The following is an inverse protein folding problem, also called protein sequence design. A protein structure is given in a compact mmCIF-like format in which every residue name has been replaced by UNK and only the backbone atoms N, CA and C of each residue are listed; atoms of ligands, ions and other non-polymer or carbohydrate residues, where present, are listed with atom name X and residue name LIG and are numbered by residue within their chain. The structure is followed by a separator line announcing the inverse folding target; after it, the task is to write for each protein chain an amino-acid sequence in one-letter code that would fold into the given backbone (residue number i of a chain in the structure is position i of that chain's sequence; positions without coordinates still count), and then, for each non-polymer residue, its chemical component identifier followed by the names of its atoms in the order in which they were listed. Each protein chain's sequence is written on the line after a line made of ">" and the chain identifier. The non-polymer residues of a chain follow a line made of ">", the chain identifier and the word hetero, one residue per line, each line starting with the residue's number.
data_IF_902184191585
#
_entry.id   IF_902184191585
#
_cell.length_a   1.000
_cell.length_b   1.000
_cell.length_c   1.000
_cell.angle_alpha   90.00
_cell.angle_beta   90.00
_cell.angle_gamma   90.00
#
_symmetry.space_group_name_H-M   'P 1'
#
loop_
_entity.id
_entity.type
_entity.pdbx_description
1 polymer ?
#
# COMPACT_ATOMS: atom_id res chain seq x y z
N UNK A 1 -26.39 26.65 -6.60
CA UNK A 1 -24.80 26.38 -6.15
C UNK A 1 -24.82 25.70 -4.19
N UNK A 2 -25.91 25.09 -3.68
CA UNK A 2 -25.31 24.00 -2.75
C UNK A 2 -25.32 22.32 -2.82
N UNK A 3 -26.41 22.22 -3.56
CA UNK A 3 -26.71 20.81 -4.16
C UNK A 3 -25.52 19.82 -4.97
N UNK A 4 -24.90 21.03 -6.04
CA UNK A 4 -23.97 20.96 -7.18
C UNK A 4 -22.58 20.57 -5.80
N UNK A 5 -22.47 20.97 -5.16
CA UNK A 5 -20.99 20.87 -4.12
C UNK A 5 -21.31 19.55 -3.36
N UNK A 6 -22.49 19.30 -2.95
CA UNK A 6 -22.76 18.44 -2.12
C UNK A 6 -22.52 17.31 -2.92
N UNK A 7 -23.19 17.07 -3.90
CA UNK A 7 -23.18 15.97 -4.86
C UNK A 7 -21.82 15.73 -5.15
N UNK A 8 -20.71 15.75 -5.85
CA UNK A 8 -19.67 16.29 -6.02
C UNK A 8 -18.44 15.95 -4.83
N UNK A 9 -19.11 16.14 -3.65
CA UNK A 9 -18.37 15.83 -2.33
C UNK A 9 -18.52 14.31 -1.79
N UNK A 10 -19.64 13.88 -2.27
CA UNK A 10 -20.27 12.63 -2.14
C UNK A 10 -19.80 11.21 -2.97
N UNK A 11 -19.94 11.79 -4.18
CA UNK A 11 -19.05 11.20 -5.27
C UNK A 11 -17.76 11.13 -5.33
N UNK A 12 -16.95 12.25 -4.89
CA UNK A 12 -15.86 12.17 -4.15
C UNK A 12 -15.16 10.99 -2.80
N UNK A 13 -16.12 11.01 -1.94
CA UNK A 13 -15.62 10.04 -0.56
C UNK A 13 -16.29 8.47 -1.32
N UNK A 14 -17.10 8.29 -1.67
CA UNK A 14 -17.32 7.13 -2.95
C UNK A 14 -16.16 6.13 -3.46
N UNK A 15 -15.91 7.01 -4.25
CA UNK A 15 -14.86 6.60 -5.16
C UNK A 15 -13.90 6.00 -4.16
N UNK A 16 -12.97 7.21 -3.39
CA UNK A 16 -12.14 6.87 -2.43
C UNK A 16 -11.91 5.94 -1.47
N UNK A 17 -13.53 5.35 -1.17
CA UNK A 17 -13.36 4.55 -0.39
C UNK A 17 -13.71 2.97 -1.54
N UNK A 18 -14.08 2.65 -2.47
CA UNK A 18 -14.19 1.98 -3.35
C UNK A 18 -12.36 1.41 -3.65
N UNK A 19 -11.80 2.78 -3.97
CA UNK A 19 -10.66 2.14 -4.25
C UNK A 19 -9.49 1.81 -2.76
N UNK A 20 -9.49 2.19 -1.89
CA UNK A 20 -9.22 1.41 -0.47
C UNK A 20 -9.87 -0.01 -0.23
N UNK A 21 -10.77 -0.28 -0.41
CA UNK A 21 -11.22 -1.31 -0.40
C UNK A 21 -10.91 -2.59 -1.84
N UNK A 22 -10.54 -2.12 -2.51
CA UNK A 22 -9.72 -2.39 -3.88
C UNK A 22 -8.94 -2.71 -3.28
N UNK A 23 -7.86 -2.10 -2.60
CA UNK A 23 -6.79 -1.84 -2.62
C UNK A 23 -6.31 -3.25 -1.52
N UNK A 24 -7.68 -3.52 -0.26
CA UNK A 24 -7.30 -4.19 0.66
C UNK A 24 -7.79 -5.59 -0.09
N UNK A 25 -8.77 -5.72 -0.94
CA UNK A 25 -9.08 -6.88 -1.17
C UNK A 25 -7.57 -7.68 -2.59
N UNK A 26 -6.74 -6.86 -3.39
CA UNK A 26 -5.52 -7.51 -3.37
C UNK A 26 -4.71 -7.57 -2.33
N UNK A 27 -4.58 -6.46 -1.36
CA UNK A 27 -3.54 -6.89 -0.05
C UNK A 27 -4.04 -8.38 0.21
N UNK A 28 -5.06 -8.72 -0.01
CA UNK A 28 -5.51 -10.63 1.07
C UNK A 28 -4.91 -11.21 0.13
N UNK A 29 -5.34 -11.00 -1.66
CA UNK A 29 -4.95 -12.05 -2.54
C UNK A 29 -3.54 -11.79 -2.52
N UNK A 30 -3.20 -11.15 -2.22
CA UNK A 30 -1.15 -11.26 -2.18
C UNK A 30 -0.71 -12.21 -0.94
N UNK A 31 -1.35 -12.00 0.05
CA UNK A 31 -1.41 -12.57 1.63
C UNK A 31 -1.80 -13.97 1.53
N UNK A 32 -3.00 -14.58 0.82
CA UNK A 32 -3.09 -15.71 0.26
C UNK A 32 -2.35 -16.64 -0.80
N UNK A 33 -2.09 -15.83 -1.70
CA UNK A 33 -0.92 -16.47 -2.77
C UNK A 33 0.07 -17.12 -2.15
N UNK A 34 1.10 -15.93 -1.30
CA UNK A 34 2.11 -15.78 -0.98
C UNK A 34 2.19 -16.84 0.53
N UNK A 35 0.97 -16.76 1.18
CA UNK A 35 0.71 -18.25 2.14
C UNK A 35 0.98 -19.43 2.16
N UNK A 36 0.25 -19.44 0.80
CA UNK A 36 -0.23 -20.66 0.29
C UNK A 36 0.73 -21.25 -0.56
N UNK A 37 1.33 -20.49 -1.28
CA UNK A 37 3.17 -21.07 -2.18
C UNK A 37 3.84 -21.34 -1.26
N UNK A 38 4.04 -20.61 0.65
CA UNK A 38 5.03 -21.05 1.13
C UNK A 38 4.42 -22.27 2.03
N UNK A 39 3.49 -22.49 2.03
CA UNK A 39 3.02 -23.66 2.76
C UNK A 39 3.28 -24.75 1.94
N UNK A 40 2.77 -24.38 0.53
CA UNK A 40 3.30 -25.56 -0.62
C UNK A 40 5.37 -25.34 -0.93
N UNK A 41 5.82 -24.66 -0.49
CA UNK A 41 7.23 -24.62 -0.59
C UNK A 41 7.71 -25.62 0.77
N UNK A 42 7.05 -25.21 2.05
CA UNK A 42 7.27 -26.15 3.15
C UNK A 42 7.02 -27.90 3.07
N UNK A 43 5.98 -28.07 2.42
CA UNK A 43 5.23 -29.06 1.74
C UNK A 43 6.28 -30.36 0.89
N UNK A 44 6.90 -29.32 -0.41
CA UNK A 44 7.09 -29.88 -1.24
C UNK A 44 8.55 -29.78 -1.68
N UNK A 45 9.43 -29.34 -0.86
CA UNK A 45 10.74 -28.95 -1.20
C UNK A 45 11.28 -29.88 -0.55
N UNK A 46 12.87 -30.66 -1.35
CA UNK A 46 13.07 -31.81 -0.88
C UNK A 46 14.30 -31.26 -0.04
N UNK A 47 14.67 -30.44 0.76
CA UNK A 47 15.78 -29.85 1.67
C UNK A 47 15.27 -29.02 2.26
N UNK A 48 16.30 -28.90 3.30
CA UNK A 48 16.05 -27.58 4.44
C UNK A 48 15.89 -26.13 4.37
N UNK A 49 16.83 -25.99 2.87
CA UNK A 49 16.54 -24.06 2.52
C UNK A 49 15.55 -23.53 1.94
N UNK A 50 15.05 -25.01 1.50
CA UNK A 50 13.50 -24.73 0.55
C UNK A 50 12.51 -24.94 1.10
N UNK A 51 12.44 -25.37 3.12
CA UNK A 51 11.57 -25.95 3.75
C UNK A 51 11.48 -24.33 4.54
N UNK A 52 12.66 -23.90 5.24
CA UNK A 52 13.07 -22.54 5.57
C UNK A 52 12.25 -21.23 4.64
N UNK A 53 12.90 -21.18 3.94
CA UNK A 53 11.77 -20.34 2.55
C UNK A 53 10.62 -20.15 2.41
N UNK A 54 10.21 -21.43 2.89
CA UNK A 54 8.37 -21.42 2.75
C UNK A 54 8.00 -21.16 4.04
N UNK A 55 8.53 -21.67 5.20
CA UNK A 55 8.11 -21.07 6.14
C UNK A 55 8.17 -19.89 6.11
N UNK A 56 8.72 -18.80 5.44
CA UNK A 56 9.58 -17.50 5.99
C UNK A 56 8.11 -16.52 5.17
N UNK A 57 8.39 -17.43 3.76
CA UNK A 57 6.68 -17.06 2.52
C UNK A 57 5.37 -16.94 3.69
N UNK A 58 5.24 -17.96 4.20
CA UNK A 58 4.21 -18.33 4.89
C UNK A 58 4.17 -17.38 5.87
N UNK A 59 5.20 -17.23 6.56
CA UNK A 59 4.99 -15.62 7.65
C UNK A 59 4.67 -14.65 7.11
N UNK A 60 5.20 -13.86 6.09
CA UNK A 60 4.88 -12.98 5.23
C UNK A 60 3.76 -12.77 4.93
N UNK A 61 3.12 -14.02 3.86
CA UNK A 61 1.90 -14.10 3.45
C UNK A 61 0.68 -13.69 4.91
N UNK A 62 0.68 -14.22 5.88
CA UNK A 62 0.10 -14.30 6.94
C UNK A 62 -0.01 -12.56 7.91
N UNK A 63 1.55 -11.64 7.53
CA UNK A 63 1.40 -10.67 7.71
C UNK A 63 0.49 -9.36 6.87
N UNK A 64 0.27 -9.48 5.60
CA UNK A 64 -0.32 -9.15 4.59
C UNK A 64 -1.76 -8.82 5.15
N UNK A 65 -2.41 -9.86 5.78
CA UNK A 65 -3.69 -9.68 6.35
C UNK A 65 -4.04 -8.73 7.24
N UNK A 66 -3.21 -8.60 8.46
CA UNK A 66 -2.97 -7.31 9.19
C UNK A 66 -2.94 -6.11 8.59
N UNK A 67 -2.04 -5.95 7.92
CA UNK A 67 -1.88 -4.95 6.98
C UNK A 67 -2.90 -4.27 6.29
N UNK A 68 -3.87 -5.34 5.59
CA UNK A 68 -4.91 -5.06 4.79
C UNK A 68 -6.24 -4.88 5.88
N UNK A 69 -6.59 -5.58 6.81
CA UNK A 69 -7.07 -5.25 8.32
C UNK A 69 -7.11 -3.44 8.46
N UNK A 70 -5.76 -3.07 8.76
CA UNK A 70 -5.54 -1.68 9.01
C UNK A 70 -6.08 -0.51 7.96
N UNK A 71 -5.71 -1.25 6.84
CA UNK A 71 -6.62 -0.38 6.14
C UNK A 71 -7.65 -0.18 5.85
N UNK A 72 -8.43 -1.30 6.16
CA UNK A 72 -10.25 -1.41 6.25
C UNK A 72 -10.30 -0.32 7.36
N UNK A 73 -9.88 -0.28 8.53
CA UNK A 73 -9.76 0.23 9.77
C UNK A 73 -9.53 1.73 9.37
N UNK A 74 -8.85 2.39 9.15
CA UNK A 74 -8.50 3.49 8.55
C UNK A 74 -7.03 3.96 9.47
N UNK A 75 -6.42 3.01 10.22
CA UNK A 75 -5.76 3.64 10.97
C UNK A 75 -4.23 4.01 11.03
N UNK A 76 -3.52 5.57 11.44
CA UNK A 76 -2.74 5.50 10.99
C UNK A 76 -1.52 4.81 11.15
N UNK A 77 -0.63 4.81 10.21
CA UNK A 77 0.40 3.37 10.11
C UNK A 77 0.20 2.75 8.64
N UNK A 78 -1.38 2.48 8.51
CA UNK A 78 -2.20 1.41 8.06
C UNK A 78 -0.81 0.94 6.51
N UNK A 79 -0.75 2.28 5.57
CA UNK A 79 -0.19 2.50 4.65
C UNK A 79 0.96 2.35 4.54
N UNK A 80 1.90 2.80 5.57
CA UNK A 80 3.21 2.35 5.83
C UNK A 80 4.32 0.71 5.98
N UNK A 81 2.84 0.28 6.72
CA UNK A 81 2.89 -1.02 6.91
C UNK A 81 2.55 -2.46 5.71
N UNK A 82 1.13 -1.74 5.33
CA UNK A 82 1.23 -2.39 3.43
C UNK A 82 2.44 -2.24 2.49
N UNK A 83 2.90 -1.04 2.63
CA UNK A 83 4.13 -0.71 1.58
C UNK A 83 5.42 -1.47 2.21
N UNK A 84 5.53 -1.45 3.60
CA UNK A 84 6.58 -2.33 4.08
C UNK A 84 6.54 -4.23 3.93
N UNK A 85 5.25 -4.59 4.23
CA UNK A 85 4.88 -6.07 3.75
C UNK A 85 5.08 -6.20 2.40
N UNK A 86 4.41 -5.17 1.67
CA UNK A 86 4.58 -5.65 0.23
C UNK A 86 6.03 -5.35 -0.51
N UNK A 87 6.95 -4.49 -0.37
CA UNK A 87 7.98 -4.36 -0.12
C UNK A 87 8.83 -5.34 -0.38
N UNK A 88 9.02 -5.85 0.88
CA UNK A 88 9.59 -7.17 1.69
C UNK A 88 9.09 -8.50 0.86
N UNK A 89 7.35 -8.86 0.89
CA UNK A 89 7.50 -9.89 -0.03
C UNK A 89 8.08 -9.99 -1.74
N UNK A 90 7.75 -8.73 -2.19
CA UNK A 90 8.61 -8.45 -3.26
C UNK A 90 9.76 -9.16 -3.21
N UNK A 91 10.83 -8.43 -2.58
CA UNK A 91 12.39 -8.35 -2.67
C UNK A 91 12.51 -10.21 -2.12
N UNK A 92 11.79 -10.05 -0.77
CA UNK A 92 12.16 -11.76 -0.58
C UNK A 92 11.49 -12.68 -1.83
N UNK A 93 10.62 -13.00 -2.43
CA UNK A 93 9.92 -13.42 -3.06
C UNK A 93 10.86 -13.91 -4.67
N UNK A 94 11.38 -12.59 -4.96
CA UNK A 94 12.64 -12.59 -5.91
C UNK A 94 13.51 -13.61 -5.17
N UNK A 95 14.05 -13.17 -4.14
CA UNK A 95 15.27 -14.23 -3.89
C UNK A 95 15.40 -15.48 -3.95
N UNK A 96 14.25 -15.74 -3.02
CA UNK A 96 13.69 -16.99 -2.59
C UNK A 96 13.48 -17.69 -4.14
N UNK A 97 13.13 -17.48 -4.91
CA UNK A 97 13.08 -17.80 -6.18
C UNK A 97 14.45 -18.12 -6.79
N UNK A 98 14.87 -17.29 -7.02
CA UNK A 98 16.72 -17.15 -7.26
C UNK A 98 17.40 -18.54 -6.56
N UNK A 99 17.41 -18.61 -4.80
CA UNK A 99 17.82 -19.95 -4.41
C UNK A 99 17.42 -21.00 -4.98
N UNK A 100 16.07 -20.82 -4.51
CA UNK A 100 14.97 -22.26 -5.18
C UNK A 100 15.85 -22.93 -6.73
N UNK A 101 16.16 -22.12 -7.71
CA UNK A 101 16.52 -22.15 -8.94
C UNK A 101 17.67 -22.84 -8.97
N UNK A 102 18.27 -22.59 -8.13
CA UNK A 102 19.90 -22.47 -7.70
C UNK A 102 20.24 -23.89 -7.23
N UNK A 103 19.70 -24.12 -5.86
CA UNK A 103 19.80 -25.46 -5.11
C UNK A 103 18.74 -26.73 -6.08
N UNK A 104 17.58 -26.00 -6.55
CA UNK A 104 17.35 -27.61 -7.38
C UNK A 104 15.81 -28.08 -6.24
N UNK A 105 15.55 -26.85 -5.15
CA UNK A 105 15.10 -27.57 -4.19
C UNK A 105 13.47 -27.97 -4.61
N UNK A 106 12.76 -27.74 -5.49
CA UNK A 106 11.67 -28.08 -5.99
C UNK A 106 11.55 -29.10 -7.00
N UNK A 107 10.97 -30.17 -6.99
CA UNK A 107 10.69 -30.75 -8.76
C UNK A 107 10.51 -30.32 -9.70
N UNK A 108 10.38 -30.42 -10.75
CA UNK A 108 10.34 -29.46 -12.00
C UNK A 108 8.68 -28.90 -12.42
N UNK A 109 7.40 -29.93 -11.49
CA UNK A 109 6.31 -29.18 -11.63
C UNK A 109 5.86 -28.53 -11.06
N UNK A 110 6.02 -28.30 -9.36
CA UNK A 110 5.87 -27.33 -8.20
C UNK A 110 6.80 -26.39 -8.43
N UNK A 111 7.82 -26.72 -8.94
CA UNK A 111 8.92 -25.19 -9.62
C UNK A 111 8.13 -24.30 -10.33
N UNK A 112 7.70 -24.62 -11.62
CA UNK A 112 6.84 -23.72 -12.46
C UNK A 112 5.45 -23.28 -11.31
N UNK A 113 5.04 -24.01 -11.24
CA UNK A 113 3.83 -23.45 -10.22
C UNK A 113 4.20 -22.02 -9.22
N UNK A 114 6.08 -22.75 -8.23
CA UNK A 114 6.26 -21.92 -7.99
C UNK A 114 6.23 -20.40 -8.71
N UNK A 115 6.83 -20.57 -9.67
CA UNK A 115 7.43 -19.45 -10.26
C UNK A 115 6.18 -17.88 -11.20
N UNK A 116 5.17 -19.22 -11.15
CA UNK A 116 3.67 -18.34 -11.47
C UNK A 116 2.97 -17.80 -10.89
N UNK A 117 3.13 -18.24 -9.25
CA UNK A 117 2.39 -17.61 -8.23
C UNK A 117 3.35 -16.55 -7.91
N UNK A 118 4.84 -16.64 -7.74
CA UNK A 118 5.46 -15.06 -7.28
C UNK A 118 5.48 -14.36 -8.03
N UNK A 119 5.58 -14.52 -9.75
CA UNK A 119 5.48 -13.42 -10.64
C UNK A 119 3.78 -13.01 -10.03
N UNK A 120 2.73 -13.78 -9.94
CA UNK A 120 1.61 -12.69 -9.60
C UNK A 120 1.21 -12.20 -8.65
N UNK A 121 1.91 -12.95 -7.05
CA UNK A 121 2.30 -11.60 -6.27
C UNK A 121 2.70 -10.77 -6.35
N UNK A 122 3.54 -11.02 -7.11
CA UNK A 122 5.07 -9.57 -7.11
C UNK A 122 4.33 -8.57 -7.85
N UNK A 123 3.58 -9.13 -8.99
CA UNK A 123 2.97 -7.85 -10.09
C UNK A 123 1.80 -7.11 -9.12
N UNK A 124 1.21 -7.95 -8.55
CA UNK A 124 0.18 -7.35 -7.47
C UNK A 124 0.64 -6.29 -6.54
N UNK A 125 1.39 -6.62 -5.76
CA UNK A 125 2.14 -5.88 -4.65
C UNK A 125 2.56 -4.76 -5.00
N UNK A 126 3.12 -4.80 -6.96
CA UNK A 126 4.12 -3.85 -7.16
C UNK A 126 2.62 -2.83 -7.08
N UNK A 127 1.43 -3.32 -8.12
CA UNK A 127 0.16 -2.50 -8.17
C UNK A 127 0.20 -1.49 -7.00
N UNK A 128 -0.45 -2.56 -5.75
CA UNK A 128 -1.00 -1.69 -4.74
C UNK A 128 0.38 -0.66 -4.11
N UNK A 129 1.90 -1.16 -4.31
CA UNK A 129 2.82 0.13 -3.51
C UNK A 129 2.90 1.18 -4.46
N UNK A 130 2.42 1.10 -5.85
CA UNK A 130 2.06 2.30 -6.74
C UNK A 130 0.93 3.12 -6.48
N UNK A 131 -0.08 2.07 -6.24
CA UNK A 131 -1.70 3.14 -6.04
C UNK A 131 -0.77 3.84 -4.74
N UNK A 132 -0.48 3.21 -3.99
CA UNK A 132 -0.03 3.69 -2.58
C UNK A 132 0.62 5.34 -2.24
N UNK A 133 1.61 4.83 -3.54
CA UNK A 133 2.74 5.86 -3.33
C UNK A 133 1.98 7.13 -4.26
N UNK A 134 1.54 7.19 -5.85
CA UNK A 134 0.69 8.00 -6.39
C UNK A 134 -0.42 9.00 -5.48
N UNK A 135 -1.34 7.95 -4.69
CA UNK A 135 -2.32 8.64 -3.59
C UNK A 135 -1.15 9.82 -2.84
N UNK A 136 -0.59 9.66 -2.28
CA UNK A 136 0.52 10.49 -1.44
C UNK A 136 0.54 12.00 -1.74
N UNK A 137 0.43 12.08 -3.28
CA UNK A 137 0.79 13.23 -4.02
C UNK A 137 -0.12 14.00 -3.87
N UNK A 138 -1.28 14.50 -3.44
CA UNK A 138 -2.53 15.81 -3.12
C UNK A 138 -2.69 15.61 -1.44
N UNK A 139 -1.84 16.64 -1.52
CA UNK A 139 -2.47 17.67 -0.29
C UNK A 139 -3.66 18.54 -0.69
N UNK A 140 -4.91 18.41 -0.26
CA UNK A 140 -5.72 18.89 -0.62
C UNK A 140 -5.82 20.02 0.20
N UNK A 141 -4.56 21.07 -0.11
CA UNK A 141 -4.84 22.30 0.25
C UNK A 141 -6.00 22.70 0.18
N UNK A 142 -6.49 22.04 1.12
CA UNK A 142 -8.42 23.50 1.54
C UNK A 142 -7.76 24.67 1.54
N UNK A 143 -8.35 25.53 0.63
CA UNK A 143 -7.65 26.70 0.26
C UNK A 143 -9.21 27.08 1.15
N UNK A 144 -8.40 27.60 2.70
CA UNK A 144 -8.82 28.50 3.50
C UNK A 144 -9.21 29.50 2.52
N UNK A 145 -10.40 29.64 2.07
CA UNK A 145 -10.74 31.17 1.46
C UNK A 145 -11.59 32.20 2.80
N UNK A 146 -10.30 32.89 3.56
CA UNK A 146 -10.95 33.73 4.48
C UNK A 146 -11.59 34.80 3.79
N UNK A 147 -12.90 34.56 3.96
CA UNK A 147 -14.11 35.28 3.54
C UNK A 147 -14.20 36.79 4.54
N UNK A 148 -13.38 37.31 4.47
CA UNK A 148 -13.12 38.72 4.90
C UNK A 148 -13.88 39.33 4.04
N UNK A 149 -15.06 40.13 4.56
CA UNK A 149 -15.78 40.65 3.80
C UNK A 149 -15.64 41.94 3.57
N UNK A 150 -16.63 43.01 2.95
CA UNK A 150 -16.04 44.27 3.12
C UNK A 150 -15.88 45.49 3.96
N UNK A 151 -15.00 46.31 4.18
CA UNK A 151 -15.23 47.87 4.98
C UNK A 151 -14.76 47.97 6.21
N UNK A 152 -13.48 48.49 6.29
CA UNK A 152 -13.07 49.54 7.06
C UNK A 152 -12.45 50.41 6.38
N UNK A 153 -12.14 51.28 6.33
CA UNK A 153 -11.23 52.35 5.96
C UNK A 153 -10.34 52.89 7.04
N UNK A 154 -8.98 52.47 6.77
CA UNK A 154 -8.00 53.14 7.31
C UNK A 154 -7.55 54.18 6.87
N UNK A 155 -7.81 54.97 8.47
CA UNK A 155 -7.12 57.03 8.11
C UNK A 155 -5.58 56.64 8.33
N UNK A 156 -5.08 57.28 7.30
CA UNK A 156 -4.07 57.60 7.18
C UNK A 156 -3.79 58.74 8.48
N UNK A 157 -2.28 58.75 8.77
CA UNK A 157 -2.09 60.03 9.71
C UNK A 157 -0.40 59.26 10.28
N UNK A 158 0.46 59.40 9.20
CA UNK A 158 1.61 60.52 9.36
C UNK A 158 1.60 61.83 10.00
N UNK A 159 3.20 61.35 10.93
CA UNK A 159 3.85 62.10 11.67
C UNK A 159 5.74 61.20 11.77
N UNK A 160 6.60 60.82 10.85
CA UNK A 160 8.12 61.94 10.90
C UNK A 160 8.46 62.45 12.13
N UNK A 161 9.49 61.80 12.19
CA UNK A 161 10.37 61.17 13.54
C UNK A 161 11.32 62.66 13.39
N UNK A 162 11.72 62.48 14.97
CA UNK A 162 13.00 63.25 15.40
C UNK A 162 13.35 63.02 16.86
N UNK A 163 15.12 62.48 16.87
CA UNK A 163 15.93 62.63 17.67
C UNK A 163 15.89 63.61 19.29
N UNK A 164 16.29 62.61 20.28
CA UNK A 164 17.11 63.14 21.14
C UNK A 164 17.88 62.46 21.71
#
# INVERSE_FOLDING_TARGET
>A
MGIETETIQTQTKADLRARSLLIVVLELIVGGIVLLGGVALVYFSTDTIGMSLGVVHAILGLMAFPAGYLLLTGKPGARTLTLGVDAVIIAFSIVSEIILSTVGSLPSGPFLDSIVGTAVAVLIAAIIVYELMITSFKPVRVAHTESAGPGTPSLAGKIEGRSI
#
